data_IF_684292352441
#
_entry.id   IF_684292352441
#
_cell.length_a   1.000
_cell.length_b   1.000
_cell.length_c   1.000
_cell.angle_alpha   90.00
_cell.angle_beta   90.00
_cell.angle_gamma   90.00
#
_symmetry.space_group_name_H-M   'P 1'
#
loop_
_entity.id
_entity.type
_entity.pdbx_description
1 polymer ?
#
# COMPACT_ATOMS: atom_id res chain seq x y z
N UNK A 1 -16.91 -10.87 -11.17
CA UNK A 1 -16.72 -12.05 -12.32
C UNK A 1 -15.82 -11.30 -13.20
N UNK A 2 -14.80 -11.88 -13.80
CA UNK A 2 -13.58 -10.85 -14.79
C UNK A 2 -13.61 -11.83 -15.95
N UNK A 3 -13.70 -11.51 -17.17
CA UNK A 3 -13.54 -12.82 -17.80
C UNK A 3 -12.56 -11.81 -18.90
N UNK A 4 -11.93 -12.68 -18.98
CA UNK A 4 -10.51 -12.59 -20.40
C UNK A 4 -10.85 -13.48 -21.87
N UNK A 5 -10.71 -12.61 -22.73
CA UNK A 5 -11.21 -13.00 -23.96
C UNK A 5 -10.86 -12.66 -25.00
N UNK A 6 -9.71 -13.11 -26.11
CA UNK A 6 -9.62 -12.64 -27.24
C UNK A 6 -9.47 -13.61 -28.32
N UNK A 7 -9.68 -13.67 -29.68
CA UNK A 7 -10.14 -13.65 -30.61
C UNK A 7 -9.36 -13.64 -31.81
N UNK A 8 -8.68 -13.85 -32.23
CA UNK A 8 -7.13 -13.44 -33.10
C UNK A 8 -6.99 -15.04 -34.56
N UNK A 9 -7.80 -14.61 -35.73
CA UNK A 9 -7.63 -15.68 -36.93
C UNK A 9 -6.94 -16.93 -36.50
N UNK A 10 -6.78 -17.78 -35.19
CA UNK A 10 -6.10 -19.04 -34.83
C UNK A 10 -6.95 -19.16 -33.46
N UNK A 11 -6.06 -19.76 -32.50
CA UNK A 11 -5.93 -20.39 -31.34
C UNK A 11 -6.52 -19.03 -30.35
N UNK A 12 -7.81 -19.02 -29.81
CA UNK A 12 -8.08 -18.10 -29.04
C UNK A 12 -7.63 -18.35 -27.83
N UNK A 13 -8.00 -16.99 -26.77
CA UNK A 13 -7.36 -17.12 -25.38
C UNK A 13 -8.68 -16.83 -24.76
N UNK A 14 -9.12 -17.56 -23.87
CA UNK A 14 -10.30 -17.66 -22.72
C UNK A 14 -9.85 -17.48 -21.15
N UNK A 15 -10.52 -16.87 -20.52
CA UNK A 15 -10.46 -17.38 -18.96
C UNK A 15 -11.32 -16.48 -18.68
N UNK A 16 -12.50 -17.54 -17.38
CA UNK A 16 -13.13 -16.80 -16.64
C UNK A 16 -13.15 -16.89 -14.84
N UNK A 17 -13.13 -15.51 -14.55
CA UNK A 17 -13.09 -16.02 -12.92
C UNK A 17 -14.03 -15.59 -11.82
N UNK A 18 -14.17 -16.00 -10.96
CA UNK A 18 -15.20 -15.25 -9.99
C UNK A 18 -14.95 -15.36 -8.83
N UNK A 19 -14.43 -14.28 -7.79
CA UNK A 19 -12.88 -14.15 -7.22
C UNK A 19 -14.01 -13.02 -5.97
N UNK A 20 -13.52 -13.14 -4.38
CA UNK A 20 -13.62 -12.09 -3.70
C UNK A 20 -12.04 -11.80 -3.24
N UNK A 21 -12.19 -10.35 -3.11
CA UNK A 21 -10.96 -9.35 -2.53
C UNK A 21 -11.05 -8.63 -1.74
N UNK A 22 -10.08 -8.61 -0.60
CA UNK A 22 -10.31 -7.97 0.67
C UNK A 22 -9.07 -7.60 1.42
N UNK A 23 -9.12 -7.34 2.43
CA UNK A 23 -7.63 -6.98 3.31
C UNK A 23 -7.61 -8.90 3.96
N UNK A 24 -6.03 -9.08 3.91
CA UNK A 24 -5.36 -10.23 4.78
C UNK A 24 -6.32 -10.01 6.54
N UNK A 25 -5.55 -11.43 6.84
CA UNK A 25 -5.62 -11.29 8.63
C UNK A 25 -5.13 -10.52 9.09
N UNK A 26 -4.87 -10.02 10.46
CA UNK A 26 -3.73 -9.26 10.68
C UNK A 26 -2.50 -9.77 11.08
N UNK A 27 -1.52 -9.16 10.78
CA UNK A 27 -0.24 -9.91 10.96
C UNK A 27 0.22 -10.62 9.78
N UNK A 28 -0.36 -10.98 8.96
CA UNK A 28 -0.15 -11.39 7.30
C UNK A 28 0.40 -10.40 6.31
N UNK A 29 1.08 -10.73 5.20
CA UNK A 29 2.17 -10.46 4.61
C UNK A 29 2.41 -11.01 3.27
N UNK A 30 1.67 -10.52 2.36
CA UNK A 30 1.41 -10.41 0.80
C UNK A 30 0.16 -10.63 0.50
N UNK A 31 0.36 -12.05 -0.23
CA UNK A 31 -1.06 -12.49 -0.82
C UNK A 31 -1.37 -13.88 0.32
N UNK A 32 -2.66 -13.92 0.47
CA UNK A 32 -3.41 -15.11 1.16
C UNK A 32 -4.45 -15.39 0.08
N UNK A 33 -4.25 -16.56 -0.19
CA UNK A 33 -5.18 -17.34 -1.91
C UNK A 33 -5.36 -18.39 -1.52
N UNK A 34 -6.89 -18.21 -1.64
CA UNK A 34 -7.63 -19.61 -1.07
C UNK A 34 -8.50 -19.92 -2.49
N UNK A 35 -8.34 -21.15 -2.39
CA UNK A 35 -9.24 -21.92 -3.88
C UNK A 35 -10.43 -23.03 -3.36
N UNK A 36 -11.60 -22.02 -3.50
CA UNK A 36 -12.95 -22.31 -3.12
C UNK A 36 -13.54 -23.42 -4.37
N UNK A 37 -13.04 -23.46 -5.50
CA UNK A 37 -13.66 -23.79 -6.74
C UNK A 37 -13.92 -25.36 -6.59
N UNK A 38 -15.10 -25.51 -6.77
CA UNK A 38 -15.90 -26.57 -6.75
C UNK A 38 -16.10 -27.50 -8.53
N UNK A 39 -16.23 -28.68 -8.42
CA UNK A 39 -16.54 -29.03 -9.80
C UNK A 39 -15.36 -29.53 -10.69
N UNK A 40 -14.48 -28.91 -10.47
CA UNK A 40 -13.10 -28.80 -11.87
C UNK A 40 -13.68 -27.75 -12.74
N UNK A 41 -14.52 -26.58 -12.10
CA UNK A 41 -14.52 -25.69 -13.34
C UNK A 41 -13.62 -24.45 -13.71
N UNK A 42 -12.82 -24.81 -12.88
CA UNK A 42 -11.48 -24.00 -13.15
C UNK A 42 -10.39 -24.95 -13.09
N UNK A 43 -10.06 -25.97 -13.95
CA UNK A 43 -9.02 -26.77 -13.69
C UNK A 43 -7.96 -26.71 -12.60
N UNK A 44 -7.58 -27.23 -12.17
CA UNK A 44 -6.43 -27.38 -10.65
C UNK A 44 -5.07 -26.83 -11.34
N UNK A 45 -4.49 -27.47 -12.73
CA UNK A 45 -3.69 -26.89 -13.17
C UNK A 45 -3.49 -25.01 -13.70
N UNK A 46 -4.62 -24.79 -13.88
CA UNK A 46 -4.82 -23.26 -13.74
C UNK A 46 -4.93 -22.72 -12.79
N UNK A 47 -5.20 -22.93 -11.35
CA UNK A 47 -5.14 -22.85 -10.59
C UNK A 47 -3.72 -21.87 -9.53
N UNK A 48 -2.65 -21.89 -10.25
CA UNK A 48 -1.41 -21.68 -10.07
C UNK A 48 -1.16 -20.14 -10.50
N UNK A 49 -1.63 -20.32 -12.01
CA UNK A 49 -1.86 -18.95 -13.05
C UNK A 49 -2.58 -18.08 -12.16
N UNK A 50 -3.46 -18.42 -11.42
CA UNK A 50 -4.23 -17.17 -11.01
C UNK A 50 -3.79 -16.72 -10.32
N UNK A 51 -3.15 -17.54 -9.39
CA UNK A 51 -2.64 -17.02 -8.07
C UNK A 51 -1.89 -16.05 -8.35
N UNK A 52 -0.82 -16.25 -9.09
CA UNK A 52 0.30 -15.69 -9.74
C UNK A 52 0.21 -14.41 -10.56
N UNK A 53 -1.61 -14.09 -11.18
CA UNK A 53 -1.57 -13.46 -11.86
C UNK A 53 -1.96 -12.09 -10.68
N UNK A 54 -2.63 -12.47 -9.67
CA UNK A 54 -2.92 -11.55 -8.75
C UNK A 54 -1.60 -11.30 -7.59
N UNK A 55 -0.69 -12.31 -7.68
CA UNK A 55 0.41 -11.79 -6.97
C UNK A 55 1.36 -10.64 -7.67
N UNK A 56 1.56 -10.94 -8.77
CA UNK A 56 1.85 -9.69 -10.15
C UNK A 56 1.79 -8.47 -10.18
N UNK A 57 0.17 -8.61 -9.99
CA UNK A 57 -0.70 -7.10 -9.86
C UNK A 57 -0.75 -6.12 -8.60
N UNK A 58 0.00 -7.24 -7.56
CA UNK A 58 0.37 -6.51 -6.28
C UNK A 58 1.39 -5.51 -6.26
N UNK A 59 2.25 -5.95 -6.79
CA UNK A 59 3.64 -4.80 -7.12
C UNK A 59 2.84 -3.34 -7.81
N UNK A 60 1.50 -3.52 -8.39
CA UNK A 60 1.54 -2.29 -9.29
C UNK A 60 -0.40 -1.91 -8.22
N UNK A 61 -0.14 -1.15 -7.38
CA UNK A 61 -1.88 -1.10 -6.91
C UNK A 61 -2.57 -0.39 -7.60
N UNK A 62 -3.66 -0.36 -7.52
CA UNK A 62 -4.53 0.16 -8.39
C UNK A 62 -4.89 1.75 -8.00
N UNK A 63 -4.11 2.41 -7.00
CA UNK A 63 -5.04 3.76 -6.73
C UNK A 63 -3.80 4.13 -7.65
N UNK A 64 -2.37 4.65 -6.70
CA UNK A 64 -1.31 5.43 -7.34
C UNK A 64 0.40 4.37 -7.75
N UNK A 65 -0.37 2.66 -8.02
CA UNK A 65 0.77 2.40 -8.43
C UNK A 65 1.62 1.97 -7.37
N UNK A 66 1.78 2.17 -5.90
CA UNK A 66 2.04 1.53 -4.82
C UNK A 66 2.21 0.29 -5.08
N UNK A 67 3.02 -0.54 -4.47
CA UNK A 67 3.01 -1.97 -4.39
C UNK A 67 1.78 -2.17 -2.62
N UNK A 68 0.79 -3.50 -3.30
CA UNK A 68 -0.07 -3.70 -1.81
C UNK A 68 0.74 -4.45 -0.79
N UNK A 69 1.03 -4.45 0.16
CA UNK A 69 1.33 -5.04 1.43
C UNK A 69 0.47 -6.21 1.66
N UNK A 70 -0.34 -6.37 1.95
CA UNK A 70 -1.15 -7.59 1.86
C UNK A 70 -2.44 -7.40 1.29
N UNK A 71 -3.12 -8.64 1.19
CA UNK A 71 -4.32 -9.10 0.42
C UNK A 71 -4.80 -10.41 0.46
N UNK A 72 -6.34 -10.32 0.71
CA UNK A 72 -6.39 -11.98 0.46
C UNK A 72 -7.59 -12.09 -0.79
N UNK A 73 -7.58 -13.20 -1.36
CA UNK A 73 -8.10 -13.46 -2.69
C UNK A 73 -8.84 -14.92 -2.40
N UNK A 74 -10.32 -15.01 -2.59
CA UNK A 74 -10.91 -16.06 -2.53
C UNK A 74 -11.32 -16.10 -4.40
N UNK A 75 -10.95 -17.52 -4.81
CA UNK A 75 -11.88 -17.78 -5.64
C UNK A 75 -12.29 -18.73 -5.72
N UNK A 76 -13.54 -18.32 -6.10
CA UNK A 76 -15.00 -19.14 -5.91
C UNK A 76 -15.41 -20.16 -6.72
N UNK A 77 -15.07 -20.02 -8.32
CA UNK A 77 -15.72 -20.30 -9.11
C UNK A 77 -15.02 -19.86 -10.35
N UNK A 78 -15.62 -20.18 -11.89
CA UNK A 78 -15.14 -19.40 -13.63
C UNK A 78 -15.79 -20.65 -14.26
N UNK A 79 -15.11 -20.57 -15.41
CA UNK A 79 -15.55 -21.44 -16.44
C UNK A 79 -13.95 -21.23 -17.29
N UNK A 80 -13.65 -22.49 -18.15
CA UNK A 80 -12.77 -22.75 -19.35
C UNK A 80 -13.00 -23.65 -20.82
N UNK A 81 -12.31 -22.93 -21.36
CA UNK A 81 -12.69 -23.33 -22.89
C UNK A 81 -11.45 -24.50 -23.24
N UNK A 82 -12.03 -25.72 -24.00
CA UNK A 82 -11.24 -26.85 -23.96
C UNK A 82 -9.89 -26.48 -24.98
N UNK A 83 -9.80 -25.80 -25.63
CA UNK A 83 -9.15 -25.31 -26.64
C UNK A 83 -8.21 -24.06 -26.69
N UNK A 84 -9.23 -22.94 -26.16
CA UNK A 84 -8.72 -21.54 -26.10
C UNK A 84 -8.06 -21.28 -24.41
N UNK A 85 -8.23 -21.98 -23.45
CA UNK A 85 -7.72 -21.91 -22.22
C UNK A 85 -6.23 -22.35 -21.68
N UNK A 86 -5.13 -21.57 -21.55
CA UNK A 86 -4.36 -21.56 -20.57
C UNK A 86 -3.49 -21.03 -19.98
N UNK A 87 -2.43 -21.21 -19.05
CA UNK A 87 -1.95 -20.95 -18.02
C UNK A 87 -1.95 -19.39 -18.30
N UNK A 88 -1.49 -18.42 -19.29
CA UNK A 88 -0.99 -17.03 -19.25
C UNK A 88 -2.51 -16.84 -19.56
N UNK A 89 -3.50 -17.05 -20.03
CA UNK A 89 -4.63 -16.49 -20.18
C UNK A 89 -5.64 -16.39 -18.86
N UNK A 90 -5.10 -17.40 -17.76
CA UNK A 90 -5.83 -17.00 -16.07
C UNK A 90 -4.85 -16.26 -15.41
N UNK A 91 -3.59 -16.17 -15.98
CA UNK A 91 -3.13 -14.88 -15.45
C UNK A 91 -2.74 -13.35 -15.19
N UNK A 92 -3.63 -13.24 -17.15
CA UNK A 92 -3.87 -11.98 -17.17
C UNK A 92 -5.06 -11.46 -16.86
N UNK A 93 -6.20 -12.52 -17.24
CA UNK A 93 -7.74 -12.84 -16.70
C UNK A 93 -7.40 -12.20 -14.70
N UNK A 94 -6.61 -12.59 -13.99
CA UNK A 94 -6.46 -12.50 -12.65
C UNK A 94 -6.32 -11.23 -12.58
N UNK A 95 -4.91 -10.36 -13.31
CA UNK A 95 -4.43 -8.67 -13.44
C UNK A 95 -5.57 -7.73 -13.71
N UNK A 96 -6.34 -8.45 -14.91
CA UNK A 96 -7.53 -7.53 -15.01
C UNK A 96 -8.33 -7.57 -14.24
N UNK A 97 -8.75 -8.83 -13.56
CA UNK A 97 -9.60 -8.83 -12.43
C UNK A 97 -9.46 -7.69 -11.02
N UNK A 98 -7.96 -7.91 -10.92
CA UNK A 98 -7.74 -7.30 -9.78
C UNK A 98 -7.70 -5.85 -10.35
N UNK A 99 -7.41 -5.20 -11.22
CA UNK A 99 -7.48 -3.71 -11.88
C UNK A 99 -8.88 -3.38 -11.50
N UNK A 100 -9.83 -4.25 -11.94
CA UNK A 100 -11.30 -4.01 -12.00
C UNK A 100 -11.60 -4.23 -10.61
N UNK A 101 -11.50 -4.71 -9.35
CA UNK A 101 -11.97 -4.49 -8.54
C UNK A 101 -11.04 -3.80 -7.35
N UNK A 102 -9.80 -4.14 -7.21
CA UNK A 102 -8.81 -3.08 -5.88
C UNK A 102 -9.52 -2.05 -6.12
N UNK A 103 -9.81 -0.75 -7.12
CA UNK A 103 -10.36 0.47 -6.58
C UNK A 103 -12.11 -0.12 -5.53
N UNK A 104 -12.88 -0.78 -6.16
CA UNK A 104 -14.30 -0.93 -5.71
C UNK A 104 -13.87 -1.65 -3.91
N UNK A 105 -12.40 -1.88 -3.98
CA UNK A 105 -12.56 -3.27 -2.47
C UNK A 105 -12.20 -2.19 -1.55
N UNK A 106 -12.29 -0.67 -1.60
CA UNK A 106 -11.91 0.10 -0.80
C UNK A 106 -10.26 0.09 -0.28
N UNK A 107 -9.57 0.25 -1.00
CA UNK A 107 -8.06 0.67 -0.92
C UNK A 107 -7.97 2.09 -0.58
N UNK A 108 -6.47 1.77 -0.16
CA UNK A 108 -6.30 3.16 0.58
C UNK A 108 -4.92 2.98 0.59
N UNK A 109 -4.39 4.26 0.78
CA UNK A 109 -2.75 4.25 0.93
C UNK A 109 -2.58 4.46 1.86
N UNK A 110 -1.24 4.12 2.16
CA UNK A 110 -1.19 4.30 3.39
C UNK A 110 0.14 4.64 3.49
N UNK A 111 1.01 5.83 4.70
CA UNK A 111 2.13 6.22 4.90
C UNK A 111 3.08 5.40 6.15
N UNK A 112 4.34 4.91 6.05
CA UNK A 112 5.11 5.17 6.75
C UNK A 112 5.34 6.32 7.98
N UNK A 113 5.06 6.10 9.84
CA UNK A 113 4.92 6.77 10.76
C UNK A 113 6.45 6.40 11.31
N UNK A 114 6.85 7.56 11.93
CA UNK A 114 8.32 7.68 12.55
C UNK A 114 7.98 7.89 13.88
N UNK A 115 8.60 6.91 14.65
CA UNK A 115 9.06 7.17 16.51
C UNK A 115 10.30 8.38 16.38
N UNK A 116 9.33 9.83 16.80
CA UNK A 116 10.78 10.42 16.86
C UNK A 116 11.32 11.06 18.54
N UNK A 117 12.26 11.19 18.92
CA UNK A 117 12.56 11.73 20.51
C UNK A 117 13.56 12.55 19.85
N UNK A 118 13.31 13.72 20.42
CA UNK A 118 13.86 14.89 20.58
C UNK A 118 14.45 14.99 22.11
N UNK A 119 16.14 15.21 21.69
CA UNK A 119 16.48 15.72 23.49
C UNK A 119 17.03 17.45 23.24
N UNK A 120 16.26 17.72 24.14
CA UNK A 120 16.50 19.35 23.87
C UNK A 120 16.79 20.53 25.43
N UNK A 121 17.09 21.35 25.32
CA UNK A 121 17.14 22.52 26.20
C UNK A 121 15.66 22.85 26.41
N UNK A 122 15.32 22.87 27.61
CA UNK A 122 13.73 23.34 28.00
C UNK A 122 13.25 24.99 27.25
N UNK A 123 14.07 25.89 26.92
CA UNK A 123 13.88 27.03 25.96
C UNK A 123 13.24 26.82 24.99
N UNK A 124 13.85 25.43 24.37
CA UNK A 124 13.08 25.72 22.95
C UNK A 124 12.44 24.31 23.10
N UNK A 125 11.89 23.83 23.98
CA UNK A 125 10.69 22.51 23.97
C UNK A 125 9.49 23.10 23.37
N UNK A 126 9.35 24.35 23.17
CA UNK A 126 7.87 25.15 22.62
C UNK A 126 7.68 24.98 21.63
N UNK A 127 9.02 25.26 20.65
CA UNK A 127 9.48 25.84 19.27
C UNK A 127 9.20 24.67 18.65
N UNK A 128 9.97 23.58 19.47
CA UNK A 128 10.38 22.30 19.00
C UNK A 128 8.70 21.19 18.75
N UNK A 129 7.84 21.68 20.03
CA UNK A 129 6.73 21.22 19.77
C UNK A 129 5.43 21.65 18.57
N UNK A 130 5.93 22.69 18.90
CA UNK A 130 5.04 23.79 17.42
C UNK A 130 5.29 23.21 16.47
N UNK A 131 6.58 22.73 15.70
CA UNK A 131 7.23 22.47 14.65
C UNK A 131 6.49 21.19 14.39
N UNK A 132 6.97 20.29 15.28
CA UNK A 132 6.10 18.77 15.03
C UNK A 132 4.93 18.42 14.71
N UNK A 133 4.23 19.58 15.20
CA UNK A 133 2.63 19.57 15.21
C UNK A 133 2.20 20.31 13.60
N UNK A 134 3.34 21.18 12.90
CA UNK A 134 2.86 21.41 11.76
C UNK A 134 3.34 20.30 11.06
N UNK A 135 4.03 19.11 11.38
CA UNK A 135 4.60 17.99 10.58
C UNK A 135 3.33 17.41 10.78
N UNK A 136 2.32 17.97 11.36
CA UNK A 136 1.24 16.07 11.38
C UNK A 136 1.71 15.45 12.50
N UNK A 137 2.88 15.90 13.10
CA UNK A 137 3.28 15.14 14.26
C UNK A 137 2.11 14.98 15.51
N UNK A 138 2.24 14.21 16.03
CA UNK A 138 1.22 13.60 16.98
C UNK A 138 2.05 13.10 18.31
N UNK A 139 2.16 14.23 19.52
CA UNK A 139 3.09 14.33 20.80
C UNK A 139 2.66 13.09 21.45
N UNK A 140 3.54 11.78 22.14
CA UNK A 140 3.38 10.73 22.64
C UNK A 140 3.51 11.18 24.21
N UNK A 141 4.20 11.95 24.65
CA UNK A 141 5.31 12.32 25.67
C UNK A 141 6.60 13.10 25.82
N UNK A 142 5.97 13.62 27.09
CA UNK A 142 7.85 14.65 27.34
C UNK A 142 8.25 14.30 28.75
N UNK A 143 9.09 13.60 28.67
CA UNK A 143 10.07 13.52 29.74
C UNK A 143 11.09 14.24 30.22
N UNK A 144 11.62 14.20 31.33
CA UNK A 144 13.25 15.08 31.80
C UNK A 144 14.52 14.10 32.02
N UNK A 145 15.27 14.49 31.36
CA UNK A 145 16.50 13.43 31.42
C UNK A 145 17.75 14.58 31.90
N UNK A 146 18.18 14.60 33.07
CA UNK A 146 18.50 15.85 33.86
C UNK A 146 18.17 16.99 33.82
N UNK A 147 19.17 17.71 32.93
CA UNK A 147 18.57 18.92 32.70
C UNK A 147 18.16 19.56 31.41
N UNK A 148 18.18 18.43 30.85
CA UNK A 148 17.29 18.11 29.23
C UNK A 148 15.77 17.74 29.57
N UNK A 149 14.99 17.98 28.16
CA UNK A 149 13.45 17.80 28.02
C UNK A 149 13.82 16.79 26.62
N UNK A 150 13.12 15.69 26.92
CA UNK A 150 12.78 14.29 25.80
C UNK A 150 10.94 15.35 25.43
N UNK A 151 11.43 15.15 24.00
CA UNK A 151 10.05 15.13 23.33
C UNK A 151 9.78 13.61 22.54
N UNK A 152 9.34 13.43 22.54
CA UNK A 152 8.36 12.02 22.11
C UNK A 152 7.24 12.02 20.93
N UNK A 153 7.49 11.73 19.60
CA UNK A 153 5.96 11.87 19.06
C UNK A 153 6.32 11.00 18.01
N UNK A 154 4.99 10.92 17.17
CA UNK A 154 4.88 10.07 16.45
C UNK A 154 4.62 11.04 15.08
N UNK A 155 5.43 11.07 13.53
CA UNK A 155 5.09 11.59 12.50
C UNK A 155 5.26 11.12 11.44
N UNK A 156 4.59 11.27 10.34
CA UNK A 156 4.80 10.92 9.10
C UNK A 156 5.98 11.01 8.30
N UNK A 157 6.42 10.24 8.00
CA UNK A 157 7.70 10.36 7.47
C UNK A 157 8.08 11.18 6.08
N UNK A 158 6.90 11.38 5.22
CA UNK A 158 6.95 12.91 4.38
C UNK A 158 6.95 13.93 4.89
N UNK A 159 7.12 14.04 5.99
CA UNK A 159 6.81 15.22 7.15
C UNK A 159 8.22 15.82 7.43
N UNK A 160 9.04 14.41 7.78
CA UNK A 160 10.46 14.85 8.09
C UNK A 160 11.58 15.03 7.50
N UNK A 161 11.41 15.21 5.69
CA UNK A 161 12.26 16.44 4.93
C UNK A 161 12.43 17.43 5.75
N UNK A 162 14.13 17.74 5.75
CA UNK A 162 14.71 18.87 6.47
C UNK A 162 14.66 19.09 7.42
N UNK A 163 13.77 18.14 8.38
CA UNK A 163 13.84 18.24 9.80
C UNK A 163 14.89 18.56 10.85
N UNK A 164 16.46 18.06 10.86
CA UNK A 164 17.32 18.65 11.30
C UNK A 164 18.02 19.56 11.18
N UNK A 165 18.14 19.97 9.86
CA UNK A 165 18.14 21.68 9.71
C UNK A 165 17.36 22.50 10.46
N UNK A 166 15.56 22.57 10.31
CA UNK A 166 14.85 23.21 11.46
C UNK A 166 15.12 23.24 13.04
N UNK A 167 15.22 21.92 13.43
CA UNK A 167 15.45 21.60 14.69
C UNK A 167 17.46 22.36 15.10
N UNK A 168 17.88 22.29 14.21
CA UNK A 168 19.47 23.20 14.76
C UNK A 168 18.57 24.38 14.73
N UNK A 169 18.17 25.13 13.73
CA UNK A 169 17.34 26.82 13.88
C UNK A 169 16.98 26.97 15.16
N UNK A 170 16.19 26.13 15.69
CA UNK A 170 15.30 26.34 16.84
C UNK A 170 15.89 26.33 17.46
N UNK A 171 16.87 25.41 18.09
CA UNK A 171 17.88 25.12 19.11
C UNK A 171 19.32 25.54 19.31
N UNK A 172 19.38 26.49 18.63
CA UNK A 172 20.55 27.17 18.26
C UNK A 172 21.88 25.88 18.39
N UNK A 173 21.59 24.77 17.75
CA UNK A 173 22.56 22.93 17.31
C UNK A 173 22.52 22.74 18.85
N UNK A 174 21.49 23.03 19.86
CA UNK A 174 21.69 22.20 20.93
C UNK A 174 20.87 21.24 21.42
N UNK A 175 19.87 20.87 20.53
CA UNK A 175 18.99 19.84 20.30
C UNK A 175 19.73 18.71 19.53
N UNK A 176 18.93 17.20 19.85
CA UNK A 176 19.14 16.20 18.80
C UNK A 176 18.17 15.44 18.89
N UNK A 177 18.09 14.55 17.65
CA UNK A 177 17.02 13.76 17.27
C UNK A 177 17.54 12.51 17.01
N UNK A 178 16.57 11.89 17.20
CA UNK A 178 16.44 10.30 16.66
C UNK A 178 15.12 9.29 16.20
N UNK A 179 15.31 8.90 15.23
CA UNK A 179 14.30 8.38 14.59
C UNK A 179 13.80 7.28 14.04
N UNK A 180 13.04 6.59 14.34
CA UNK A 180 12.75 4.86 14.22
C UNK A 180 11.31 4.95 13.13
N UNK A 181 11.31 3.66 12.51
CA UNK A 181 10.57 3.36 11.76
C UNK A 181 9.02 2.85 13.20
N UNK A 182 7.59 3.15 13.08
CA UNK A 182 6.88 2.65 14.16
C UNK A 182 5.95 1.68 13.51
N UNK A 183 5.35 2.20 12.11
CA UNK A 183 4.18 1.37 11.75
C UNK A 183 3.65 2.30 10.68
N UNK A 184 2.99 1.46 9.77
CA UNK A 184 1.61 1.92 8.79
C UNK A 184 0.53 2.64 9.04
N UNK A 185 0.07 3.99 8.65
CA UNK A 185 -0.81 4.32 8.99
C UNK A 185 -1.62 4.78 7.65
N UNK A 186 -2.86 5.16 7.12
CA UNK A 186 -3.46 5.64 6.44
C UNK A 186 -3.16 6.85 6.11
N UNK A 187 -2.92 8.00 4.85
CA UNK A 187 -3.16 8.94 4.32
C UNK A 187 -4.46 9.58 4.50
N UNK A 188 -4.39 10.63 4.98
CA UNK A 188 -5.19 11.78 5.28
C UNK A 188 -5.94 11.90 3.77
N UNK A 189 -7.10 11.80 3.19
CA UNK A 189 -7.97 11.97 2.52
C UNK A 189 -8.16 12.59 0.82
N UNK A 190 -7.34 13.64 2.19
CA UNK A 190 -7.25 15.02 1.00
C UNK A 190 -5.72 14.60 0.54
N UNK A 191 -4.91 14.51 1.52
CA UNK A 191 -3.71 14.39 0.86
C UNK A 191 -3.50 13.06 -0.28
N UNK A 192 -4.17 11.70 -0.13
CA UNK A 192 -4.24 10.74 -0.85
C UNK A 192 -4.75 10.84 -2.03
N UNK A 193 -5.90 11.93 -2.48
CA UNK A 193 -6.48 12.46 -3.56
C UNK A 193 -5.50 13.43 -4.30
N UNK A 194 -4.39 14.36 -4.17
CA UNK A 194 -3.37 14.70 -4.40
C UNK A 194 -2.41 13.90 -5.14
N UNK A 195 -1.96 12.36 -4.08
CA UNK A 195 -1.07 11.93 -4.42
C UNK A 195 -1.59 10.90 -5.77
N UNK A 196 -2.75 10.52 -5.92
CA UNK A 196 -3.25 9.78 -7.25
C UNK A 196 -3.54 10.91 -8.19
N UNK A 197 -4.18 11.88 -8.19
CA UNK A 197 -3.63 12.68 -9.23
C UNK A 197 -2.32 13.18 -9.65
N UNK A 198 -1.43 13.33 -9.34
CA UNK A 198 0.28 12.90 -9.24
C UNK A 198 0.40 12.19 -9.97
N UNK A 199 -0.02 11.09 -9.35
CA UNK A 199 0.25 9.67 -10.51
C UNK A 199 -0.51 9.66 -11.52
N UNK A 200 -1.78 10.04 -11.42
CA UNK A 200 -2.24 9.32 -13.30
C UNK A 200 -2.24 10.74 -14.25
N UNK A 201 -1.57 11.48 -13.84
CA UNK A 201 -0.70 13.26 -14.45
C UNK A 201 0.51 12.13 -15.12
N UNK A 202 1.45 11.77 -14.36
CA UNK A 202 2.64 10.55 -14.96
C UNK A 202 2.41 9.91 -15.52
N UNK A 203 1.57 9.17 -15.39
CA UNK A 203 1.20 7.84 -16.47
C UNK A 203 0.45 8.61 -17.70
N UNK A 204 -0.33 9.49 -18.43
CA UNK A 204 -0.14 10.06 -19.54
C UNK A 204 0.64 10.88 -20.29
N UNK A 205 2.32 10.98 -19.70
CA UNK A 205 3.01 11.97 -20.31
C UNK A 205 4.01 10.83 -20.54
N UNK A 206 3.59 9.29 -20.00
CA UNK A 206 4.79 8.01 -20.77
C UNK A 206 3.78 7.24 -22.05
N UNK A 207 2.32 7.43 -22.50
CA UNK A 207 2.08 6.89 -23.33
C UNK A 207 1.67 7.62 -24.46
#
# INVERSE_FOLDING_TARGET
REVFKKQTGGRGKFADIIFEIGPAEEGKVGLTFVDEVKGGNVPKEFIPAVQKGFESAMANGALAGYTIDSMKVTLKDGSFHPVDSDQLSFEICARNGFRQAAPKAGSVIMEPVMSVEVVTPEESMGDIIGDLNKRRGMIQGMDQKGTARVVKAKVPLSEMFGYVTVLRTISSGRATSSMEFSHFEEVPANLAKEIIEKSSGKRKDLE
#
